data_IF_197849736796
#
_entry.id   IF_197849736796
#
_cell.length_a   1.000
_cell.length_b   1.000
_cell.length_c   1.000
_cell.angle_alpha   90.00
_cell.angle_beta   90.00
_cell.angle_gamma   90.00
#
_symmetry.space_group_name_H-M   'P 1'
#
loop_
_entity.id
_entity.type
_entity.pdbx_description
1 polymer ?
#
# COMPACT_ATOMS: atom_id res chain seq x y z
N UNK A 1 -11.18 -34.96 -38.21
CA UNK A 1 -11.07 -34.78 -36.55
C UNK A 1 -9.08 -34.95 -37.00
N UNK A 2 -8.50 -33.97 -36.68
CA UNK A 2 -7.10 -33.67 -36.09
C UNK A 2 -7.09 -32.97 -34.77
N UNK A 3 -6.95 -33.82 -33.22
CA UNK A 3 -5.26 -34.36 -33.68
C UNK A 3 -4.27 -33.44 -32.71
N UNK A 4 -4.76 -33.56 -31.36
CA UNK A 4 -4.05 -32.71 -30.28
C UNK A 4 -2.35 -32.67 -30.36
N UNK A 5 -2.07 -31.44 -30.35
CA UNK A 5 -0.81 -31.23 -30.30
C UNK A 5 -0.11 -31.19 -29.08
N UNK A 6 0.64 -31.47 -28.14
CA UNK A 6 1.13 -31.18 -26.78
C UNK A 6 2.37 -30.38 -27.32
N UNK A 7 2.32 -29.62 -26.52
CA UNK A 7 3.99 -28.70 -26.29
C UNK A 7 4.82 -29.19 -25.53
N UNK A 8 5.95 -29.92 -26.10
CA UNK A 8 7.10 -30.48 -25.46
C UNK A 8 7.94 -29.34 -25.41
N UNK A 9 8.55 -28.77 -24.21
CA UNK A 9 9.68 -28.24 -23.60
C UNK A 9 10.69 -28.56 -24.27
N UNK A 10 12.06 -28.62 -25.35
CA UNK A 10 13.21 -28.58 -25.32
C UNK A 10 14.57 -28.97 -24.68
N UNK A 11 14.80 -30.30 -24.11
CA UNK A 11 15.57 -30.28 -23.26
C UNK A 11 17.10 -30.19 -24.30
N UNK A 12 17.89 -29.28 -23.90
CA UNK A 12 19.80 -29.91 -24.55
C UNK A 12 20.00 -29.48 -23.74
N UNK A 13 21.12 -30.63 -22.81
CA UNK A 13 22.15 -30.81 -21.82
C UNK A 13 23.26 -29.97 -22.59
N UNK A 14 24.38 -28.92 -22.33
CA UNK A 14 25.57 -28.85 -22.60
C UNK A 14 26.32 -28.10 -21.67
N UNK A 15 26.82 -29.14 -20.60
CA UNK A 15 27.99 -28.58 -19.94
C UNK A 15 28.96 -27.68 -20.37
N UNK A 16 28.62 -26.40 -20.04
CA UNK A 16 30.04 -25.37 -19.04
C UNK A 16 29.85 -24.72 -18.04
N UNK A 17 30.66 -24.64 -17.21
CA UNK A 17 30.49 -24.12 -16.11
C UNK A 17 30.77 -22.84 -15.86
N UNK A 18 29.66 -22.07 -15.53
CA UNK A 18 30.06 -20.47 -15.82
C UNK A 18 28.79 -20.32 -14.19
N UNK A 19 29.68 -18.99 -13.39
CA UNK A 19 29.10 -18.62 -11.81
C UNK A 19 27.20 -18.61 -11.86
N UNK A 20 26.88 -18.40 -10.93
CA UNK A 20 25.28 -18.63 -10.25
C UNK A 20 25.06 -17.27 -10.40
N UNK A 21 24.78 -16.56 -11.31
CA UNK A 21 24.06 -15.30 -11.35
C UNK A 21 22.60 -15.63 -12.04
N UNK A 22 21.98 -15.37 -11.00
CA UNK A 22 20.45 -15.82 -10.93
C UNK A 22 19.65 -14.63 -12.37
N UNK A 23 19.29 -15.37 -13.52
CA UNK A 23 18.83 -14.54 -14.65
C UNK A 23 17.43 -13.71 -13.86
N UNK A 24 17.77 -12.29 -13.96
CA UNK A 24 16.69 -11.92 -13.18
C UNK A 24 16.13 -11.27 -14.95
N UNK A 25 15.01 -10.84 -15.24
CA UNK A 25 14.75 -9.75 -16.43
C UNK A 25 15.31 -8.45 -16.00
N UNK A 26 16.18 -7.95 -16.87
CA UNK A 26 16.85 -6.75 -17.22
C UNK A 26 16.33 -5.93 -18.20
N UNK A 27 15.24 -4.81 -17.81
CA UNK A 27 14.67 -4.07 -18.23
C UNK A 27 15.82 -2.55 -18.35
N UNK A 28 16.00 -2.16 -19.74
CA UNK A 28 16.87 -0.65 -19.73
C UNK A 28 15.71 0.21 -19.43
N UNK A 29 15.91 1.28 -18.59
CA UNK A 29 15.38 2.13 -18.39
C UNK A 29 15.72 3.62 -19.36
N UNK A 30 15.46 4.10 -20.41
CA UNK A 30 16.45 5.18 -21.21
C UNK A 30 16.32 6.64 -20.57
N UNK A 31 16.88 7.39 -19.70
CA UNK A 31 16.19 8.62 -19.75
C UNK A 31 15.40 8.78 -20.58
N UNK A 32 13.70 9.04 -20.68
CA UNK A 32 13.07 8.94 -21.30
C UNK A 32 12.08 10.62 -20.93
N UNK A 33 11.67 11.32 -22.07
CA UNK A 33 11.06 12.50 -22.46
C UNK A 33 9.57 12.15 -22.00
N UNK A 34 9.38 11.20 -21.96
CA UNK A 34 8.04 10.35 -21.58
C UNK A 34 8.51 10.01 -19.93
N UNK A 35 8.99 10.53 -19.08
CA UNK A 35 8.56 10.77 -17.62
C UNK A 35 7.48 11.26 -17.16
N UNK A 36 6.54 11.13 -16.55
CA UNK A 36 6.15 12.15 -16.12
C UNK A 36 5.70 11.94 -14.26
N UNK A 37 6.34 12.99 -13.47
CA UNK A 37 6.54 12.61 -12.05
C UNK A 37 4.99 12.14 -11.36
N UNK A 38 4.64 11.50 -10.81
CA UNK A 38 3.60 11.23 -10.20
C UNK A 38 3.66 11.67 -8.42
N UNK A 39 4.58 11.32 -7.78
CA UNK A 39 4.77 11.31 -6.75
C UNK A 39 6.24 12.05 -6.42
N UNK A 40 6.33 12.20 -5.16
CA UNK A 40 7.84 11.76 -3.93
C UNK A 40 7.49 11.40 -2.58
N UNK A 41 8.17 10.36 -2.23
CA UNK A 41 8.52 9.92 -1.14
C UNK A 41 10.22 10.31 -0.68
N UNK A 42 10.08 10.09 0.74
CA UNK A 42 11.29 10.01 2.00
C UNK A 42 12.66 9.56 0.91
N UNK A 43 13.50 10.54 0.31
CA UNK A 43 14.31 9.89 -0.33
C UNK A 43 14.41 9.29 -2.03
N UNK A 44 13.11 9.41 -2.12
CA UNK A 44 12.75 9.18 -3.67
C UNK A 44 11.62 9.65 -4.79
N UNK A 45 11.43 9.70 -5.81
CA UNK A 45 11.03 9.84 -7.01
C UNK A 45 9.85 8.89 -7.44
N UNK A 46 8.80 8.98 -7.40
CA UNK A 46 7.92 7.93 -8.12
C UNK A 46 7.49 8.79 -9.79
N UNK A 47 7.66 8.11 -11.12
CA UNK A 47 7.21 8.65 -12.24
C UNK A 47 6.83 7.37 -12.99
N UNK A 48 5.90 7.97 -13.94
CA UNK A 48 5.25 7.00 -14.78
C UNK A 48 5.70 6.97 -15.85
N UNK A 49 6.06 5.64 -16.51
CA UNK A 49 6.92 5.46 -18.10
C UNK A 49 6.12 4.77 -18.68
N UNK A 50 5.90 5.47 -20.01
CA UNK A 50 4.86 5.09 -20.92
C UNK A 50 6.39 4.58 -22.04
N UNK A 51 6.08 3.41 -23.05
CA UNK A 51 7.01 3.05 -23.79
C UNK A 51 6.45 3.30 -25.30
N UNK A 52 6.96 3.37 -25.89
CA UNK A 52 6.55 3.57 -27.29
C UNK A 52 6.25 2.06 -27.90
N UNK A 53 5.27 2.22 -28.81
CA UNK A 53 4.44 1.07 -28.83
C UNK A 53 5.04 0.01 -29.75
N UNK A 54 6.41 0.13 -30.26
CA UNK A 54 6.91 -0.51 -31.46
C UNK A 54 7.71 -1.70 -30.00
N UNK A 55 6.36 -2.71 -30.37
CA UNK A 55 6.76 -4.22 -29.96
C UNK A 55 5.97 -4.58 -28.62
N UNK A 56 5.55 -5.93 -28.44
CA UNK A 56 4.49 -5.83 -27.67
C UNK A 56 5.17 -6.03 -25.87
N UNK A 57 4.70 -4.81 -25.18
CA UNK A 57 5.06 -4.47 -23.99
C UNK A 57 3.64 -4.02 -22.86
N UNK A 58 3.94 -4.20 -21.62
CA UNK A 58 2.75 -4.07 -20.98
C UNK A 58 3.50 -3.36 -20.49
N UNK A 59 3.23 -1.73 -20.79
CA UNK A 59 3.29 -0.30 -20.37
C UNK A 59 1.58 0.03 -20.08
N UNK A 60 1.45 0.89 -19.46
CA UNK A 60 2.44 1.44 -18.51
C UNK A 60 2.99 1.33 -17.29
N UNK A 61 4.34 1.55 -16.83
CA UNK A 61 4.63 1.34 -15.32
C UNK A 61 5.09 2.13 -14.58
N UNK A 62 5.34 1.98 -13.31
CA UNK A 62 5.94 3.05 -11.71
C UNK A 62 7.39 2.95 -11.74
N UNK A 63 8.01 4.33 -11.94
CA UNK A 63 9.39 4.01 -11.86
C UNK A 63 9.27 4.69 -10.94
N UNK A 64 10.50 4.18 -9.01
CA UNK A 64 10.89 4.71 -8.05
C UNK A 64 12.48 4.50 -8.52
N UNK A 65 12.74 6.17 -8.08
CA UNK A 65 13.93 6.46 -8.45
C UNK A 65 14.50 7.02 -6.73
N UNK A 66 16.06 7.08 -6.61
CA UNK A 66 16.40 7.86 -5.83
C UNK A 66 16.46 9.03 -5.69
N UNK A 67 16.49 10.09 -5.09
CA UNK A 67 16.30 11.71 -5.39
C UNK A 67 17.81 11.70 -5.47
N UNK A 68 18.03 12.68 -6.76
CA UNK A 68 19.29 13.53 -6.97
C UNK A 68 19.94 14.48 -5.69
N UNK A 69 18.67 15.10 -5.26
CA UNK A 69 19.25 15.79 -4.26
C UNK A 69 19.69 15.63 -2.75
N UNK A 70 19.06 14.05 -2.60
CA UNK A 70 19.58 13.30 -1.30
C UNK A 70 21.21 13.45 -1.06
N UNK A 71 21.47 14.02 0.07
CA UNK A 71 22.93 14.12 0.75
C UNK A 71 23.47 12.37 0.49
N UNK A 72 24.75 12.74 -0.03
CA UNK A 72 25.61 11.57 -0.25
C UNK A 72 25.72 10.82 0.44
N UNK A 73 25.97 10.94 2.03
CA UNK A 73 25.75 10.43 3.25
C UNK A 73 24.73 9.37 3.30
N UNK A 74 23.49 9.72 2.58
CA UNK A 74 22.12 8.74 3.17
C UNK A 74 21.63 8.12 1.80
N UNK A 75 22.56 8.30 1.13
CA UNK A 75 22.56 7.74 -0.49
C UNK A 75 22.26 6.27 -0.37
N UNK A 76 23.75 5.72 -0.34
CA UNK A 76 23.75 4.17 0.48
C UNK A 76 22.33 3.44 1.19
N UNK A 77 22.14 4.31 2.12
CA UNK A 77 20.86 3.97 2.77
C UNK A 77 19.72 3.91 1.79
N UNK A 78 19.33 5.00 1.44
CA UNK A 78 18.36 4.62 0.21
C UNK A 78 18.68 3.96 -0.80
N UNK A 79 19.78 3.54 -0.97
CA UNK A 79 19.97 2.73 -2.14
C UNK A 79 19.28 1.08 -1.46
N UNK A 80 20.10 1.10 -0.57
CA UNK A 80 19.61 -0.36 0.39
C UNK A 80 18.22 -0.36 0.51
N UNK A 81 17.55 0.61 1.06
CA UNK A 81 15.54 0.06 1.31
C UNK A 81 15.33 0.09 -0.50
N UNK A 82 15.88 0.70 -1.16
CA UNK A 82 15.16 0.48 -2.56
C UNK A 82 15.51 -0.84 -2.96
N UNK A 83 16.51 -1.36 -2.87
CA UNK A 83 17.10 -2.83 -2.98
C UNK A 83 16.13 -3.95 -2.18
N UNK A 84 15.82 -3.63 -0.77
CA UNK A 84 15.16 -4.14 -0.15
C UNK A 84 13.75 -4.33 -0.44
N UNK A 85 13.05 -3.15 -1.06
CA UNK A 85 11.66 -3.19 -1.42
C UNK A 85 11.84 -3.80 -2.69
N UNK A 86 12.32 -3.97 -3.94
CA UNK A 86 12.86 -4.48 -4.82
C UNK A 86 12.56 -6.13 -4.17
N UNK A 87 13.69 -6.48 -3.32
CA UNK A 87 13.43 -7.63 -3.20
C UNK A 87 12.18 -8.19 -3.10
N UNK A 88 11.28 -7.14 -1.35
CA UNK A 88 10.14 -7.83 -1.33
C UNK A 88 9.52 -8.22 -2.35
N UNK A 89 9.14 -7.02 -3.01
CA UNK A 89 7.58 -6.74 -4.01
C UNK A 89 7.71 -8.10 -4.62
N UNK A 90 9.37 -8.37 -5.40
CA UNK A 90 9.83 -9.06 -6.35
C UNK A 90 9.09 -10.81 -6.22
N UNK A 91 8.73 -10.99 -5.12
CA UNK A 91 8.05 -12.18 -4.00
C UNK A 91 6.59 -11.88 -4.41
N UNK A 92 5.97 -11.15 -4.47
CA UNK A 92 4.40 -10.42 -4.18
C UNK A 92 3.77 -10.54 -5.50
N UNK A 93 2.70 -11.35 -5.60
CA UNK A 93 1.67 -11.70 -6.54
C UNK A 93 0.21 -12.01 -6.90
N UNK A 94 -0.45 -10.48 -6.39
CA UNK A 94 -2.02 -10.99 -6.23
C UNK A 94 -2.37 -9.46 -6.70
N UNK A 95 -3.70 -9.71 -6.98
CA UNK A 95 -4.76 -8.61 -7.84
C UNK A 95 -4.75 -7.96 -6.66
N UNK A 96 -4.69 -7.24 -5.60
CA UNK A 96 -4.81 -6.44 -4.79
C UNK A 96 -3.03 -5.55 -4.39
N UNK A 97 -2.40 -6.17 -4.53
CA UNK A 97 -1.26 -5.40 -4.43
C UNK A 97 -0.17 -5.46 -5.88
N UNK A 98 0.39 -3.75 -5.64
CA UNK A 98 1.16 -3.47 -6.91
C UNK A 98 1.95 -4.61 -6.96
N UNK A 99 2.55 -4.96 -8.62
CA UNK A 99 3.21 -6.00 -8.66
C UNK A 99 4.40 -5.14 -9.27
N UNK A 100 5.90 -6.09 -9.11
CA UNK A 100 6.84 -6.12 -9.48
C UNK A 100 7.52 -6.29 -11.17
N UNK A 101 7.79 -5.27 -12.20
CA UNK A 101 8.45 -5.56 -12.90
C UNK A 101 9.35 -5.83 -12.87
N UNK A 102 11.30 -4.50 -12.57
CA UNK A 102 12.05 -5.27 -12.62
C UNK A 102 12.89 -3.65 -11.60
N UNK A 103 14.11 -4.74 -11.20
CA UNK A 103 15.12 -3.33 -10.68
C UNK A 103 16.44 -3.13 -11.46
N UNK A 104 16.72 -2.05 -11.82
CA UNK A 104 17.54 -1.90 -13.07
C UNK A 104 19.04 -0.43 -12.32
N UNK A 105 19.83 -0.45 -13.09
CA UNK A 105 20.44 0.41 -13.06
C UNK A 105 20.32 1.47 -13.99
N UNK A 106 19.94 3.17 -14.11
CA UNK A 106 19.21 4.04 -15.17
C UNK A 106 20.34 4.51 -15.92
N UNK A 107 20.65 5.12 -17.01
CA UNK A 107 22.27 5.48 -17.86
C UNK A 107 22.97 6.53 -16.85
N UNK A 108 21.99 7.17 -15.98
CA UNK A 108 22.97 7.83 -15.05
C UNK A 108 23.78 7.35 -13.97
N UNK A 109 23.75 6.08 -13.60
CA UNK A 109 23.90 5.16 -12.90
C UNK A 109 23.02 5.21 -11.40
N UNK A 110 21.76 5.75 -11.73
CA UNK A 110 20.92 5.50 -10.90
C UNK A 110 20.10 4.60 -10.49
N UNK A 111 19.94 3.72 -9.34
CA UNK A 111 18.91 2.46 -9.21
C UNK A 111 17.67 2.82 -9.24
N UNK A 112 16.65 2.03 -9.87
CA UNK A 112 15.76 1.96 -10.13
C UNK A 112 14.60 0.58 -10.06
N UNK A 113 13.78 1.33 -9.55
CA UNK A 113 12.48 0.21 -9.20
C UNK A 113 11.29 0.13 -10.22
N UNK A 114 11.50 -0.82 -11.36
CA UNK A 114 10.01 -0.79 -12.05
C UNK A 114 9.02 -1.57 -11.56
N UNK A 115 8.04 -1.27 -11.39
CA UNK A 115 6.77 -1.77 -10.74
C UNK A 115 5.52 -1.50 -11.69
N UNK A 116 4.41 -2.07 -11.30
CA UNK A 116 3.25 -2.32 -12.22
C UNK A 116 2.57 -0.72 -11.86
N UNK A 117 1.81 -0.11 -12.71
CA UNK A 117 1.47 1.11 -12.87
C UNK A 117 -0.25 0.67 -12.01
N UNK A 118 -0.18 1.06 -10.76
CA UNK A 118 -1.40 0.50 -10.29
C UNK A 118 -2.46 1.47 -10.08
N UNK A 119 -2.38 2.56 -11.20
CA UNK A 119 -3.73 3.33 -11.42
C UNK A 119 -3.11 5.12 -11.52
N UNK A 120 -4.37 5.55 -11.55
CA UNK A 120 -4.38 7.27 -12.15
C UNK A 120 -4.18 8.11 -10.74
N UNK A 121 -4.47 7.62 -9.77
CA UNK A 121 -4.28 8.43 -8.70
C UNK A 121 -4.25 7.48 -7.49
N UNK A 122 -3.80 7.99 -5.98
CA UNK A 122 -3.73 7.26 -4.60
C UNK A 122 -5.66 7.76 -4.32
N UNK A 123 -5.74 6.77 -3.15
CA UNK A 123 -6.96 7.28 -2.94
C UNK A 123 -7.03 8.86 -1.95
N UNK A 124 -5.84 8.68 -1.19
CA UNK A 124 -5.70 10.02 -0.80
C UNK A 124 -6.18 11.32 -1.75
N UNK A 125 -5.39 11.20 -3.35
CA UNK A 125 -5.47 12.59 -4.17
C UNK A 125 -7.32 12.27 -4.38
N UNK A 126 -7.98 11.21 -4.44
CA UNK A 126 -9.76 11.21 -4.72
C UNK A 126 -10.31 11.55 -3.17
N UNK A 127 -9.72 11.48 -2.08
CA UNK A 127 -10.47 11.83 -0.89
C UNK A 127 -9.97 13.59 -0.91
N UNK A 128 -8.92 14.47 -1.23
CA UNK A 128 -8.85 15.47 -1.60
C UNK A 128 -9.79 16.27 -2.78
N UNK A 129 -9.51 15.46 -3.65
CA UNK A 129 -10.52 16.31 -4.68
C UNK A 129 -12.05 16.42 -4.11
N UNK A 130 -12.99 14.61 -3.87
CA UNK A 130 -14.00 14.91 -3.14
C UNK A 130 -14.20 16.06 -2.27
N UNK A 131 -13.76 16.20 -1.20
CA UNK A 131 -13.22 17.65 -0.35
C UNK A 131 -13.36 18.70 -1.11
N UNK A 132 -12.75 18.75 -2.03
CA UNK A 132 -12.71 19.96 -2.52
C UNK A 132 -14.34 20.31 -3.32
N UNK A 133 -14.48 19.05 -4.21
CA UNK A 133 -16.01 19.21 -4.87
C UNK A 133 -17.61 19.52 -4.34
N UNK A 134 -17.49 18.16 -2.93
CA UNK A 134 -19.22 17.66 -2.92
C UNK A 134 -18.78 18.16 -0.96
N UNK A 135 -17.68 17.83 -0.61
CA UNK A 135 -17.69 17.55 1.15
C UNK A 135 -18.47 16.44 1.70
N UNK A 136 -19.01 16.12 0.84
CA UNK A 136 -19.89 15.01 1.17
C UNK A 136 -18.92 13.49 1.24
N UNK A 137 -19.05 12.59 2.23
CA UNK A 137 -18.71 11.56 2.02
C UNK A 137 -18.59 10.09 1.19
N UNK A 138 -17.89 9.78 0.73
CA UNK A 138 -17.85 8.49 -0.45
C UNK A 138 -18.78 7.63 -0.04
N UNK A 139 -19.53 7.41 -1.01
CA UNK A 139 -20.78 6.27 -1.16
C UNK A 139 -20.53 5.54 -0.29
N UNK A 140 -21.37 4.57 0.79
CA UNK A 140 -20.97 3.38 1.77
C UNK A 140 -20.50 2.14 0.61
N UNK A 141 -21.18 1.79 -0.59
CA UNK A 141 -20.96 0.73 -1.52
C UNK A 141 -19.16 1.01 -2.33
N UNK A 142 -18.86 2.22 -1.92
CA UNK A 142 -17.56 2.18 -2.87
C UNK A 142 -17.00 2.59 -1.41
N UNK A 143 -16.64 2.89 -0.07
CA UNK A 143 -16.20 2.37 0.87
C UNK A 143 -15.84 0.88 1.08
N UNK A 144 -17.59 0.06 1.24
CA UNK A 144 -16.63 -1.38 0.99
C UNK A 144 -16.14 -2.15 0.31
N UNK A 145 -16.28 -1.00 -0.94
CA UNK A 145 -15.66 -2.03 -2.61
C UNK A 145 -13.83 -1.65 -1.42
N UNK A 146 -13.51 -0.52 -1.37
CA UNK A 146 -12.04 -0.42 -1.11
C UNK A 146 -11.84 -1.10 -0.25
N UNK A 147 -12.61 -1.75 0.79
CA UNK A 147 -12.52 -2.07 2.01
C UNK A 147 -11.94 -3.48 1.84
N UNK A 148 -12.87 -3.82 1.25
CA UNK A 148 -12.82 -5.77 0.94
C UNK A 148 -11.28 -5.87 -0.16
N UNK A 149 -11.06 -4.73 -1.18
CA UNK A 149 -9.73 -5.32 -1.82
C UNK A 149 -8.28 -4.83 -0.81
N UNK A 150 -8.90 -4.01 -0.16
CA UNK A 150 -7.52 -3.92 0.61
C UNK A 150 -7.34 -5.21 1.36
N UNK A 151 -8.45 -5.31 2.34
CA UNK A 151 -8.83 -6.75 3.17
C UNK A 151 -8.16 -8.23 2.50
N UNK A 152 -8.08 -8.23 0.91
CA UNK A 152 -8.00 -9.59 0.39
C UNK A 152 -6.54 -8.99 -0.19
N UNK A 153 -5.61 -8.04 -0.34
CA UNK A 153 -4.53 -7.62 -0.17
C UNK A 153 -3.45 -7.88 1.10
N UNK A 154 -4.35 -7.32 2.21
CA UNK A 154 -3.63 -7.26 3.98
C UNK A 154 -3.35 -9.04 4.33
N UNK A 155 -4.75 -9.82 3.87
CA UNK A 155 -4.96 -11.20 3.86
C UNK A 155 -3.63 -11.84 3.33
N UNK A 156 -3.31 -11.53 2.28
CA UNK A 156 -2.40 -12.00 1.44
C UNK A 156 -0.81 -12.32 1.80
N UNK A 157 -0.36 -10.72 1.99
CA UNK A 157 1.24 -10.13 2.87
C UNK A 157 0.59 -10.71 4.39
N UNK A 158 -0.43 -10.70 5.39
CA UNK A 158 -0.14 -12.01 6.35
C UNK A 158 0.19 -13.41 6.22
N UNK A 159 -1.04 -13.45 5.42
CA UNK A 159 -1.04 -15.21 5.55
C UNK A 159 -0.32 -16.35 4.75
N UNK A 160 -0.03 -15.54 3.68
CA UNK A 160 0.97 -16.01 2.37
C UNK A 160 2.20 -15.82 2.51
N UNK A 161 2.59 -14.36 3.05
CA UNK A 161 3.88 -13.79 2.78
C UNK A 161 4.54 -13.37 4.03
N UNK A 162 3.58 -13.45 5.39
CA UNK A 162 4.27 -13.86 6.27
C UNK A 162 5.15 -12.44 6.61
N UNK A 163 4.10 -11.03 6.37
CA UNK A 163 4.47 -9.92 5.55
C UNK A 163 3.74 -8.85 6.60
N UNK A 164 3.83 -8.15 7.49
CA UNK A 164 3.30 -6.72 7.71
C UNK A 164 4.36 -5.57 7.24
N UNK A 165 2.71 -5.14 6.14
CA UNK A 165 2.81 -3.85 5.49
C UNK A 165 3.28 -3.08 5.91
N UNK A 166 3.20 -2.11 6.86
CA UNK A 166 3.64 -1.32 8.10
C UNK A 166 3.66 0.17 7.68
N UNK A 167 2.74 0.40 7.02
CA UNK A 167 2.51 2.31 6.16
C UNK A 167 0.95 1.83 5.58
N UNK A 168 -0.06 1.11 6.10
CA UNK A 168 -1.32 1.46 5.56
C UNK A 168 -1.93 2.83 5.67
N UNK A 169 -2.33 3.67 4.77
CA UNK A 169 -2.71 4.73 4.70
C UNK A 169 -3.96 4.70 2.98
N UNK A 170 -4.48 6.10 3.07
CA UNK A 170 -4.66 6.22 1.96
C UNK A 170 -3.98 6.53 0.85
N UNK A 171 -2.92 7.19 1.27
CA UNK A 171 -1.72 7.81 -0.02
C UNK A 171 -1.48 6.59 -0.78
N UNK A 172 -1.41 5.55 0.24
CA UNK A 172 -0.43 3.88 -0.45
C UNK A 172 -1.41 2.87 -0.83
N UNK A 173 -2.50 3.74 -1.41
CA UNK A 173 -3.78 2.66 -2.06
C UNK A 173 -4.37 2.97 -3.01
N UNK A 174 -3.34 2.83 -4.63
CA UNK A 174 -4.00 3.49 -6.22
C UNK A 174 -5.36 2.54 -6.48
N UNK A 175 -5.62 3.42 -6.64
CA UNK A 175 -6.75 3.39 -8.05
C UNK A 175 -7.15 3.68 -9.48
N UNK A 176 -7.63 2.45 -10.20
CA UNK A 176 -7.43 2.75 -11.54
C UNK A 176 -9.27 2.65 -11.93
N UNK A 177 -8.68 3.85 -13.02
CA UNK A 177 -10.31 3.95 -13.42
C UNK A 177 -11.58 4.60 -12.57
N UNK A 178 -12.33 4.02 -12.37
CA UNK A 178 -13.57 4.35 -11.44
C UNK A 178 -13.82 2.99 -10.55
N UNK A 179 -12.83 3.17 -9.13
CA UNK A 179 -12.61 2.09 -8.13
C UNK A 179 -12.58 0.99 -9.14
N UNK A 180 -11.73 0.22 -10.76
CA UNK A 180 -11.88 -0.92 -11.38
C UNK A 180 -11.28 -1.63 -10.08
N UNK A 181 -9.81 -0.74 -10.38
CA UNK A 181 -8.99 -1.99 -9.58
C UNK A 181 -8.27 -0.70 -8.34
N UNK A 182 -7.90 -2.02 -7.16
CA UNK A 182 -7.83 -0.85 -5.94
C UNK A 182 -6.62 -1.97 -5.79
N UNK A 183 -5.41 -1.29 -5.47
CA UNK A 183 -4.14 -2.22 -4.93
C UNK A 183 -3.25 -1.02 -3.69
N UNK A 184 -2.66 -2.06 -3.16
CA UNK A 184 -2.07 -1.52 -2.07
C UNK A 184 -0.84 -1.49 -2.52
N UNK A 185 0.10 -0.34 -2.21
CA UNK A 185 1.36 -0.20 -2.87
C UNK A 185 2.35 0.39 -1.67
N UNK A 186 3.46 0.55 -2.15
CA UNK A 186 4.90 0.75 -1.14
C UNK A 186 5.13 0.19 -0.11
N UNK A 187 5.41 -1.09 -0.27
CA UNK A 187 6.13 -2.41 0.72
C UNK A 187 7.27 -2.03 1.63
N UNK A 188 7.83 -0.82 1.27
CA UNK A 188 9.66 -0.25 1.54
C UNK A 188 10.10 0.13 3.04
N UNK A 189 8.54 -0.36 3.78
CA UNK A 189 8.99 -0.34 5.16
C UNK A 189 8.19 -2.15 5.85
N UNK A 190 8.18 -2.39 5.26
CA UNK A 190 7.47 -4.32 5.44
C UNK A 190 8.32 -5.09 6.07
N UNK A 191 7.59 -5.55 7.37
CA UNK A 191 8.56 -6.45 7.89
C UNK A 191 8.35 -7.51 7.91
N UNK A 192 8.71 -8.82 8.44
CA UNK A 192 8.61 -10.17 8.50
C UNK A 192 7.88 -10.42 9.38
N UNK A 193 6.92 -11.18 9.74
CA UNK A 193 6.15 -11.58 10.59
C UNK A 193 6.42 -13.08 11.16
N UNK A 194 6.59 -13.15 12.39
CA UNK A 194 6.80 -14.98 12.64
C UNK A 194 5.49 -15.82 12.50
N UNK A 195 5.69 -17.15 13.45
CA UNK A 195 4.54 -17.83 12.88
C UNK A 195 3.19 -17.46 13.83
N UNK A 196 3.58 -16.39 15.35
CA UNK A 196 2.26 -16.12 15.90
C UNK A 196 2.09 -14.33 15.50
N UNK A 197 2.30 -14.23 14.03
CA UNK A 197 2.10 -13.34 13.96
C UNK A 197 2.57 -11.75 14.01
N UNK A 198 3.58 -12.03 14.43
CA UNK A 198 4.42 -10.58 15.20
C UNK A 198 6.15 -10.57 14.69
N UNK A 199 6.17 -9.00 14.93
CA UNK A 199 7.41 -8.43 14.05
C UNK A 199 8.51 -8.91 15.28
N UNK A 200 9.81 -9.12 14.81
CA UNK A 200 10.80 -9.34 15.59
C UNK A 200 11.30 -8.04 16.54
N UNK A 201 11.35 -7.70 17.72
CA UNK A 201 11.31 -7.26 18.80
C UNK A 201 12.38 -6.15 18.50
N UNK A 202 13.84 -6.54 17.93
CA UNK A 202 14.92 -5.67 17.93
C UNK A 202 14.70 -4.69 16.43
N UNK A 203 13.66 -4.96 15.71
CA UNK A 203 13.38 -4.01 14.59
C UNK A 203 12.24 -3.07 14.95
N UNK A 204 11.34 -3.76 15.75
CA UNK A 204 10.20 -2.96 16.78
C UNK A 204 11.09 -1.99 17.02
N UNK A 205 12.16 -2.00 18.09
CA UNK A 205 12.79 -0.88 19.09
C UNK A 205 13.56 0.30 18.28
N UNK A 206 14.02 0.18 17.11
CA UNK A 206 14.59 0.45 15.88
C UNK A 206 13.23 1.82 15.53
N UNK A 207 12.30 1.39 15.93
CA UNK A 207 10.74 2.68 15.33
C UNK A 207 10.73 3.79 16.28
N UNK A 208 10.95 3.72 17.58
CA UNK A 208 10.74 5.02 18.24
C UNK A 208 12.13 6.16 18.31
N UNK A 209 12.78 5.71 17.33
CA UNK A 209 13.54 6.63 16.92
C UNK A 209 13.39 7.72 15.96
N UNK A 210 12.69 8.68 15.67
CA UNK A 210 12.18 9.28 14.57
C UNK A 210 13.55 9.93 13.69
N UNK A 211 14.66 10.42 14.17
CA UNK A 211 15.70 11.31 13.68
C UNK A 211 16.91 10.26 12.90
N UNK A 212 16.61 9.17 12.80
CA UNK A 212 17.59 8.62 12.22
C UNK A 212 17.46 7.72 11.38
N UNK A 213 18.47 8.21 10.22
CA UNK A 213 18.05 7.26 8.57
C UNK A 213 18.16 5.79 8.97
N UNK A 214 18.82 5.48 9.71
CA UNK A 214 19.13 4.07 9.71
C UNK A 214 17.81 3.74 10.81
N UNK A 215 17.20 3.98 11.30
CA UNK A 215 15.67 3.69 11.88
C UNK A 215 14.95 3.01 10.67
N UNK A 216 14.36 1.86 11.47
CA UNK A 216 13.31 1.07 10.94
C UNK A 216 12.33 1.72 10.89
N UNK A 217 11.34 2.51 10.11
CA UNK A 217 10.10 3.61 10.11
C UNK A 217 8.84 2.73 10.07
N UNK A 218 7.77 2.64 11.04
CA UNK A 218 6.51 1.84 10.74
C UNK A 218 5.46 3.19 11.04
N UNK A 219 4.57 2.96 9.59
CA UNK A 219 3.30 3.83 9.87
C UNK A 219 3.62 5.40 10.27
N UNK A 220 2.49 6.11 9.27
CA UNK A 220 3.06 7.23 9.20
C UNK A 220 2.07 8.13 10.86
N UNK A 221 2.59 8.73 10.96
CA UNK A 221 2.05 9.40 12.78
C UNK A 221 0.66 8.88 13.05
N UNK A 222 0.17 9.73 12.49
CA UNK A 222 -1.76 9.74 12.23
C UNK A 222 -2.64 8.05 12.39
N UNK A 223 -1.82 7.58 11.66
CA UNK A 223 -2.19 5.99 11.26
C UNK A 223 -1.17 4.71 12.19
N UNK A 224 -0.97 5.52 12.94
CA UNK A 224 0.31 4.77 14.05
C UNK A 224 -0.55 3.95 15.04
N UNK A 225 -0.88 2.63 15.19
CA UNK A 225 -1.84 1.83 16.94
C UNK A 225 -1.06 2.39 18.07
N UNK A 226 -1.30 2.13 18.96
CA UNK A 226 -0.84 2.31 20.56
C UNK A 226 0.55 1.62 21.02
N UNK A 227 0.27 0.27 19.88
CA UNK A 227 1.38 -0.76 20.19
C UNK A 227 2.28 0.11 19.83
N UNK A 228 2.99 1.38 18.61
CA UNK A 228 3.52 1.43 17.73
C UNK A 228 3.77 2.56 18.30
N UNK A 229 3.28 2.92 19.65
CA UNK A 229 3.90 4.41 20.03
C UNK A 229 3.99 4.03 21.52
N UNK A 230 4.20 2.73 22.02
CA UNK A 230 4.76 2.31 23.28
C UNK A 230 6.48 1.73 23.26
N UNK A 231 7.16 1.98 24.10
CA UNK A 231 7.82 1.70 24.45
C UNK A 231 8.65 0.11 23.89
N UNK A 232 8.08 -0.64 24.37
CA UNK A 232 7.63 -2.17 24.75
C UNK A 232 6.75 -2.52 24.08
N UNK A 233 6.15 -1.97 23.13
CA UNK A 233 4.83 -2.62 22.30
C UNK A 233 5.18 -3.18 21.35
N UNK A 234 4.50 -4.88 21.36
CA UNK A 234 4.48 -5.63 20.41
C UNK A 234 3.92 -5.43 19.45
N UNK A 235 4.51 -5.45 18.32
CA UNK A 235 3.87 -5.17 16.55
C UNK A 235 3.45 -6.38 16.57
N UNK A 236 2.02 -5.86 15.63
CA UNK A 236 1.76 -7.86 14.91
C UNK A 236 1.10 -7.42 14.03
N UNK A 237 0.56 -8.33 12.69
CA UNK A 237 -0.37 -7.83 11.84
C UNK A 237 -1.62 -6.99 12.09
N UNK A 238 -1.73 -6.47 13.67
CA UNK A 238 -2.65 -5.85 14.12
C UNK A 238 -2.79 -4.44 13.87
N UNK A 239 -1.47 -4.37 13.72
CA UNK A 239 -0.73 -2.56 13.20
C UNK A 239 -1.37 -1.98 11.69
N UNK A 240 -1.28 -3.59 11.05
CA UNK A 240 -2.18 -2.70 9.89
C UNK A 240 -3.61 -3.04 9.88
N UNK A 241 -4.29 -3.34 10.77
CA UNK A 241 -5.66 -3.18 10.90
C UNK A 241 -5.72 -1.96 11.59
N UNK A 242 -5.38 -1.49 12.29
CA UNK A 242 -5.65 -0.51 12.88
C UNK A 242 -5.64 0.57 11.98
N UNK A 243 -4.40 0.51 10.79
CA UNK A 243 -4.40 1.71 9.96
C UNK A 243 -5.03 1.76 8.80
N UNK A 244 -5.71 0.27 8.62
CA UNK A 244 -6.69 -0.35 7.54
C UNK A 244 -8.17 0.79 8.10
N UNK A 245 -8.64 0.29 9.18
CA UNK A 245 -9.31 1.26 9.99
C UNK A 245 -9.64 2.69 10.04
N UNK A 246 -8.56 3.55 9.97
CA UNK A 246 -8.16 4.94 9.80
C UNK A 246 -8.31 5.03 8.30
N UNK A 247 -7.84 4.38 7.26
CA UNK A 247 -7.84 4.25 5.80
C UNK A 247 -9.56 4.44 5.57
N UNK A 248 -10.74 3.62 6.33
CA UNK A 248 -11.70 3.73 5.73
C UNK A 248 -12.53 5.29 6.51
N UNK A 249 -11.68 5.45 7.74
CA UNK A 249 -12.11 7.05 8.08
C UNK A 249 -12.40 7.87 7.35
N UNK A 250 -11.18 8.26 6.82
CA UNK A 250 -10.67 9.11 6.04
C UNK A 250 -11.33 9.03 4.87
N UNK A 251 -12.02 8.01 3.91
CA UNK A 251 -13.51 8.12 3.26
C UNK A 251 -14.11 8.58 3.48
N UNK A 252 -14.84 8.58 5.11
CA UNK A 252 -15.97 8.77 5.52
C UNK A 252 -15.23 10.02 5.90
N UNK A 253 -14.59 10.99 6.61
CA UNK A 253 -14.77 12.23 7.32
C UNK A 253 -13.74 13.08 5.93
N UNK A 254 -13.17 12.87 4.91
CA UNK A 254 -12.12 13.41 3.83
C UNK A 254 -11.29 14.29 4.81
N UNK A 255 -10.69 13.67 6.05
CA UNK A 255 -9.80 14.52 7.17
C UNK A 255 -8.78 13.47 7.14
N UNK A 256 -7.56 14.05 7.44
CA UNK A 256 -6.48 12.89 8.03
C UNK A 256 -7.05 13.07 9.44
N UNK A 257 -6.64 11.71 10.28
CA UNK A 257 -6.32 11.05 11.53
C UNK A 257 -6.14 11.82 12.45
N UNK A 258 -7.08 11.97 13.86
CA UNK A 258 -6.35 13.09 14.90
C UNK A 258 -5.46 14.34 14.06
N UNK A 259 -6.04 14.77 13.78
CA UNK A 259 -5.90 16.37 13.32
C UNK A 259 -7.56 17.15 13.22
N UNK A 260 -7.72 17.45 14.77
CA UNK A 260 -8.50 18.31 14.84
C UNK A 260 -8.60 19.74 13.94
N UNK A 261 -9.63 20.03 13.07
CA UNK A 261 -9.30 21.38 12.32
C UNK A 261 -9.68 22.81 13.57
N UNK A 262 -8.62 22.62 14.39
CA UNK A 262 -8.79 23.74 15.24
C UNK A 262 -8.23 24.99 14.62
N UNK A 263 -9.59 26.24 14.01
CA UNK A 263 -9.60 27.09 13.89
C UNK A 263 -9.91 27.30 11.92
N UNK A 264 -11.22 27.54 11.59
CA UNK A 264 -11.54 28.68 11.29
C UNK A 264 -13.20 28.65 11.18
N UNK A 265 -13.35 29.99 11.43
CA UNK A 265 -14.95 30.06 11.60
C UNK A 265 -15.62 29.96 12.32
N UNK A 266 -16.91 31.10 12.72
CA UNK A 266 -17.78 31.37 13.96
C UNK A 266 -19.14 30.69 13.27
N UNK A 267 -18.87 28.85 13.74
CA UNK A 267 -20.04 28.36 14.38
C UNK A 267 -20.39 27.96 15.74
N UNK A 268 -21.53 28.67 16.26
CA UNK A 268 -21.56 27.88 17.77
C UNK A 268 -23.29 27.10 16.80
N UNK A 269 -22.52 26.23 16.59
CA UNK A 269 -23.26 24.93 16.63
C UNK A 269 -22.85 23.76 17.28
N UNK A 270 -23.60 23.61 18.93
CA UNK A 270 -23.48 22.54 19.50
C UNK A 270 -23.83 21.17 19.27
N UNK A 271 -23.28 20.54 18.05
CA UNK A 271 -23.13 19.22 17.91
C UNK A 271 -22.00 18.65 17.66
N UNK A 272 -21.57 18.48 19.25
CA UNK A 272 -20.47 17.40 19.62
C UNK A 272 -20.31 15.60 19.37
N UNK A 273 -20.79 16.01 17.82
CA UNK A 273 -20.92 14.33 17.05
C UNK A 273 -19.83 13.86 16.85
N UNK A 274 -19.36 12.76 17.31
CA UNK A 274 -17.82 12.51 16.53
C UNK A 274 -18.30 12.22 15.26
N UNK A 275 -16.66 11.92 14.75
CA UNK A 275 -16.59 11.94 12.84
C UNK A 275 -17.72 10.75 12.48
N UNK A 276 -18.08 9.61 13.32
CA UNK A 276 -18.76 8.65 13.45
C UNK A 276 -20.36 8.60 13.10
N UNK A 277 -20.65 9.56 13.69
CA UNK A 277 -21.97 9.86 13.84
C UNK A 277 -22.45 10.63 12.99
N UNK A 278 -21.62 11.82 12.59
CA UNK A 278 -21.72 12.58 10.88
C UNK A 278 -21.65 11.47 10.02
N UNK A 279 -20.77 10.74 9.82
CA UNK A 279 -20.77 9.87 8.56
C UNK A 279 -21.90 8.86 8.14
N UNK A 280 -22.54 8.01 9.74
CA UNK A 280 -23.80 7.48 9.96
C UNK A 280 -24.97 8.52 9.71
N UNK A 281 -25.15 9.72 9.98
CA UNK A 281 -26.18 10.44 9.49
C UNK A 281 -26.21 10.59 7.57
N UNK A 282 -24.76 11.30 7.25
CA UNK A 282 -24.79 12.21 5.90
C UNK A 282 -24.11 10.79 4.57
N UNK A 283 -24.39 9.99 5.33
CA UNK A 283 -23.51 8.76 4.08
C UNK A 283 -24.56 8.67 3.43
N UNK A 284 -24.33 8.10 2.16
CA UNK A 284 -25.78 7.60 1.04
C UNK A 284 -25.26 6.02 1.00
N UNK A 285 -26.20 5.24 1.62
CA UNK A 285 -26.15 3.72 1.58
C UNK A 285 -27.57 2.88 2.50
N UNK A 286 -27.31 2.02 1.60
CA UNK A 286 -29.03 1.41 2.18
C UNK A 286 -27.91 1.05 3.82
N UNK A 287 -29.10 1.16 4.83
CA UNK A 287 -29.11 0.96 6.28
C UNK A 287 -28.01 -0.78 6.81
N UNK A 288 -28.44 -1.48 5.98
CA UNK A 288 -27.23 -2.96 6.35
C UNK A 288 -25.79 -2.09 5.95
N UNK A 289 -25.35 -1.48 4.84
CA UNK A 289 -23.68 -1.51 4.08
C UNK A 289 -23.40 -0.44 5.48
N UNK A 290 -24.32 0.80 5.76
CA UNK A 290 -24.01 1.39 7.30
C UNK A 290 -23.77 0.62 8.36
N UNK A 291 -24.18 -0.38 8.67
CA UNK A 291 -24.06 -1.14 9.80
C UNK A 291 -23.06 -1.98 9.75
N UNK A 292 -22.85 -2.49 8.26
CA UNK A 292 -21.59 -3.26 8.35
C UNK A 292 -20.46 -2.55 8.39
N UNK A 293 -20.19 -1.29 7.82
CA UNK A 293 -19.12 -0.20 7.71
C UNK A 293 -18.61 -0.11 9.07
N UNK A 294 -19.90 0.40 10.26
CA UNK A 294 -19.47 1.01 11.44
C UNK A 294 -19.11 -0.04 12.05
N UNK A 295 -19.41 -1.58 12.26
CA UNK A 295 -18.80 -2.58 12.92
C UNK A 295 -17.58 -2.87 12.35
N UNK A 296 -17.29 -3.06 11.12
CA UNK A 296 -15.92 -3.44 10.88
C UNK A 296 -14.41 -1.92 11.23
N UNK A 297 -15.28 -0.74 10.90
CA UNK A 297 -14.07 0.35 11.76
C UNK A 297 -14.21 0.34 13.03
N UNK A 298 -14.87 0.02 13.56
CA UNK A 298 -15.06 -0.76 15.60
C UNK A 298 -14.30 -1.28 15.72
N UNK A 299 -14.40 -2.50 15.06
CA UNK A 299 -13.35 -3.82 15.63
C UNK A 299 -11.77 -3.59 14.63
N UNK A 300 -11.76 -2.94 13.85
CA UNK A 300 -10.38 -2.30 13.49
C UNK A 300 -10.15 -1.30 14.62
N UNK A 301 -10.58 -0.61 15.07
CA UNK A 301 -9.93 0.54 16.02
C UNK A 301 -10.11 0.05 17.33
N UNK A 302 -10.59 -1.09 17.87
CA UNK A 302 -10.56 -1.72 19.10
C UNK A 302 -9.44 -1.47 19.72
N UNK A 303 -8.87 -1.53 20.61
CA UNK A 303 -7.80 -1.67 21.95
C UNK A 303 -7.63 -3.53 21.94
N UNK A 304 -8.39 -4.23 21.37
CA UNK A 304 -8.18 -5.48 21.18
C UNK A 304 -8.14 -6.44 20.44
N UNK A 305 -7.95 -6.57 19.28
CA UNK A 305 -8.26 -7.17 17.91
C UNK A 305 -7.30 -8.17 18.41
N UNK A 306 -7.73 -8.95 19.15
CA UNK A 306 -7.58 -10.81 19.69
C UNK A 306 -7.68 -11.46 18.75
N UNK A 307 -8.00 -11.22 17.99
CA UNK A 307 -8.75 -12.30 16.72
C UNK A 307 -7.93 -12.46 15.58
N UNK A 308 -7.01 -13.33 15.12
CA UNK A 308 -6.19 -13.94 14.40
C UNK A 308 -7.10 -13.53 12.58
N UNK A 309 -8.11 -13.45 12.93
CA UNK A 309 -8.77 -13.86 11.47
C UNK A 309 -9.69 -12.35 11.35
N UNK A 310 -9.31 -11.11 11.81
CA UNK A 310 -9.88 -9.98 10.92
C UNK A 310 -9.93 -10.03 9.41
N UNK A 311 -9.09 -9.97 8.58
CA UNK A 311 -8.89 -9.47 7.30
C UNK A 311 -10.02 -10.88 6.79
N UNK A 312 -9.79 -12.19 7.45
CA UNK A 312 -10.80 -13.67 6.93
C UNK A 312 -12.34 -13.33 7.35
N UNK A 313 -12.35 -12.64 7.75
CA UNK A 313 -14.05 -12.19 8.62
C UNK A 313 -14.19 -11.35 8.01
N UNK A 314 -13.61 -10.10 7.32
CA UNK A 314 -13.99 -8.97 6.69
C UNK A 314 -14.53 -9.59 5.19
N UNK A 315 -13.51 -10.53 4.84
CA UNK A 315 -13.45 -10.92 3.20
C UNK A 315 -14.22 -12.21 3.09
N UNK A 316 -14.82 -12.83 4.34
CA UNK A 316 -16.54 -13.49 4.50
C UNK A 316 -17.56 -13.21 4.78
N UNK A 317 -17.35 -12.01 5.77
CA UNK A 317 -18.39 -11.90 6.04
C UNK A 317 -19.37 -10.76 5.04
N UNK A 318 -18.17 -10.19 4.23
CA UNK A 318 -18.83 -9.10 3.31
C UNK A 318 -18.71 -9.91 1.31
N UNK A 319 -18.89 -11.40 1.69
CA UNK A 319 -19.31 -12.06 0.19
C UNK A 319 -20.43 -11.32 -0.27
N UNK A 320 -20.78 -10.68 -1.40
CA UNK A 320 -22.43 -9.99 -1.98
C UNK A 320 -22.93 -11.43 -1.68
N UNK A 321 -24.14 -11.06 -1.01
CA UNK A 321 -25.57 -12.29 -1.08
C UNK A 321 -25.72 -12.40 -2.64
N UNK A 322 -25.55 -13.32 -3.23
CA UNK A 322 -25.14 -13.98 -4.69
C UNK A 322 -26.62 -14.18 -5.07
#
# INVERSE_FOLDING_TARGET
>A
MEGISNFKTPCKLSEKKKSVLCSTPTINIPASPFMQKLGFGTGVNVYLMKRSPRGLSYSPWAVKKINPICNDHYRSVYQKRLMDEAKILKSLHHPNIVGYRAFTEASDGSLCLAMEYGGEKSLNDLIEERYKASRDPFPAAIILKVALNMARGLKYLHQEKKLLHGDIKSSNVVIKGDFETIKICDVGVSLPLDENMTAPAFITILLVSVTDPEACYIGTEPWKPKEALEENGVITDKADIFAFGLTLWEMMTLSIPHVNLSNDDDDDDDDDEGPLLIWTRNCNGIMHQKRQLTRSFLYATTEHPQDSSFCSHIVEAWKPDV
#
